data_IF_159100997496
#
_entry.id   IF_159100997496
#
_cell.length_a   1.000
_cell.length_b   1.000
_cell.length_c   1.000
_cell.angle_alpha   90.00
_cell.angle_beta   90.00
_cell.angle_gamma   90.00
#
_symmetry.space_group_name_H-M   'P 1'
#
loop_
_entity.id
_entity.type
_entity.pdbx_description
1 polymer ?
#
# COMPACT_ATOMS: atom_id res chain seq x y z
N UNK A 1 3.90 -12.51 14.58
CA UNK A 1 4.06 -11.73 13.34
C UNK A 1 5.54 -10.97 12.61
N UNK A 2 6.73 -11.24 13.74
CA UNK A 2 8.11 -10.54 14.15
C UNK A 2 8.68 -11.39 12.74
N UNK A 3 8.29 -12.49 13.22
CA UNK A 3 8.82 -13.76 11.81
C UNK A 3 9.12 -13.52 10.53
N UNK A 4 7.79 -13.03 9.92
CA UNK A 4 7.44 -12.31 8.78
C UNK A 4 8.21 -11.38 8.42
N UNK A 5 7.81 -10.08 9.07
CA UNK A 5 8.78 -8.77 9.25
C UNK A 5 10.23 -9.11 8.78
N UNK A 6 10.65 -10.05 9.90
CA UNK A 6 12.77 -10.20 9.55
C UNK A 6 12.83 -10.82 8.84
N UNK A 7 11.84 -11.72 8.32
CA UNK A 7 11.92 -12.51 6.90
C UNK A 7 12.50 -12.05 5.59
N UNK A 8 11.24 -10.80 5.30
CA UNK A 8 11.18 -10.04 4.38
C UNK A 8 12.22 -8.95 4.44
N UNK A 9 12.92 -8.59 5.40
CA UNK A 9 13.98 -7.63 5.73
C UNK A 9 15.15 -8.53 5.73
N UNK A 10 14.90 -9.72 6.36
CA UNK A 10 16.39 -10.55 5.45
C UNK A 10 16.31 -11.33 4.17
N UNK A 11 15.11 -11.11 3.60
CA UNK A 11 15.11 -11.01 2.03
C UNK A 11 15.62 -10.14 1.22
N UNK A 12 15.19 -8.95 1.67
CA UNK A 12 15.66 -7.81 0.67
C UNK A 12 17.11 -7.80 0.71
N UNK A 13 17.55 -7.90 1.75
CA UNK A 13 19.50 -7.74 2.00
C UNK A 13 19.95 -8.82 1.21
N UNK A 14 19.61 -9.83 1.03
CA UNK A 14 19.78 -10.86 0.22
C UNK A 14 19.93 -10.67 -0.95
N UNK A 15 18.91 -10.15 -1.39
CA UNK A 15 18.53 -9.48 -2.84
C UNK A 15 19.61 -8.41 -3.38
N UNK A 16 20.16 -7.92 -2.47
CA UNK A 16 20.97 -6.38 -2.55
C UNK A 16 22.15 -7.02 -2.65
N UNK A 17 22.42 -8.41 -1.59
CA UNK A 17 24.20 -9.25 -1.67
C UNK A 17 24.46 -9.73 -3.08
N UNK A 18 23.08 -10.33 -3.78
CA UNK A 18 23.02 -11.00 -4.85
C UNK A 18 22.81 -10.16 -6.41
N UNK A 19 23.58 -8.54 -6.27
CA UNK A 19 23.62 -8.11 -7.25
C UNK A 19 24.67 -8.68 -8.44
N UNK A 20 25.51 -8.71 -8.13
CA UNK A 20 27.00 -9.41 -8.71
C UNK A 20 26.54 -11.23 -8.94
N UNK A 21 26.14 -11.55 -9.77
CA UNK A 21 26.80 -12.82 -10.04
C UNK A 21 27.46 -12.90 -11.00
N UNK A 22 28.27 -14.12 -10.52
CA UNK A 22 29.91 -13.95 -11.81
C UNK A 22 30.03 -14.88 -12.79
N UNK A 23 28.85 -15.54 -12.74
CA UNK A 23 28.27 -16.26 -14.16
C UNK A 23 27.88 -15.33 -15.88
N UNK A 24 27.38 -14.10 -14.80
CA UNK A 24 26.85 -13.00 -15.91
C UNK A 24 27.79 -11.85 -16.37
N UNK A 25 27.35 -11.74 -17.71
CA UNK A 25 28.28 -10.61 -18.53
C UNK A 25 28.06 -9.70 -19.39
N UNK A 26 28.27 -8.67 -19.62
CA UNK A 26 26.93 -7.17 -20.28
C UNK A 26 26.04 -7.35 -19.75
N UNK A 27 25.28 -7.26 -20.92
CA UNK A 27 23.61 -7.49 -20.61
C UNK A 27 23.25 -7.92 -19.65
N UNK A 28 23.66 -9.25 -19.74
CA UNK A 28 22.83 -10.36 -18.63
C UNK A 28 23.35 -10.27 -17.13
N UNK A 29 24.55 -9.69 -16.87
CA UNK A 29 24.60 -8.85 -15.80
C UNK A 29 24.38 -7.98 -15.31
N UNK A 30 24.02 -6.89 -16.26
CA UNK A 30 23.25 -5.54 -15.80
C UNK A 30 21.80 -6.00 -15.38
N UNK A 31 21.52 -6.93 -16.11
CA UNK A 31 19.83 -7.28 -16.11
C UNK A 31 19.59 -8.32 -14.57
N UNK A 32 20.78 -8.97 -14.56
CA UNK A 32 19.97 -9.56 -13.23
C UNK A 32 20.55 -8.72 -12.00
N UNK A 33 21.73 -7.74 -12.09
CA UNK A 33 21.36 -6.24 -11.37
C UNK A 33 20.83 -5.82 -11.05
N UNK A 34 19.36 -5.37 -11.47
CA UNK A 34 18.41 -4.32 -11.96
C UNK A 34 17.77 -5.37 -11.21
N UNK A 35 17.13 -6.54 -11.68
CA UNK A 35 16.50 -7.76 -11.25
C UNK A 35 16.64 -7.57 -9.90
N UNK A 36 17.68 -8.03 -9.21
CA UNK A 36 18.29 -8.30 -7.77
C UNK A 36 17.50 -6.66 -7.19
N UNK A 37 17.92 -5.63 -7.57
CA UNK A 37 17.81 -4.43 -6.87
C UNK A 37 15.96 -4.33 -6.62
N UNK A 38 15.59 -4.49 -8.06
CA UNK A 38 14.22 -4.48 -7.81
C UNK A 38 13.32 -5.70 -7.03
N UNK A 39 13.68 -6.76 -6.64
CA UNK A 39 12.87 -7.36 -5.82
C UNK A 39 13.86 -6.82 -4.48
N UNK A 40 14.39 -6.61 -4.07
CA UNK A 40 15.29 -5.93 -2.66
C UNK A 40 13.64 -4.75 -2.36
N UNK A 41 13.93 -4.02 -3.36
CA UNK A 41 12.68 -2.99 -3.29
C UNK A 41 11.45 -3.40 -3.01
N UNK A 42 10.93 -4.43 -3.76
CA UNK A 42 9.61 -4.85 -2.85
C UNK A 42 9.52 -5.53 -2.02
N UNK A 43 10.63 -6.45 -1.56
CA UNK A 43 10.88 -7.21 -0.20
C UNK A 43 10.60 -6.40 0.75
N UNK A 44 11.12 -4.80 0.39
CA UNK A 44 10.88 -3.68 1.73
C UNK A 44 9.43 -2.65 1.90
N UNK A 45 9.24 -2.30 0.26
CA UNK A 45 7.44 -2.40 0.05
C UNK A 45 6.78 -2.90 0.97
N UNK A 46 7.11 -4.48 0.90
CA UNK A 46 5.59 -5.51 1.71
C UNK A 46 6.12 -5.29 2.98
N UNK A 47 7.44 -5.36 3.61
CA UNK A 47 8.05 -5.00 4.76
C UNK A 47 7.67 -4.02 5.31
N UNK A 48 7.33 -3.09 4.87
CA UNK A 48 6.52 -1.44 5.24
C UNK A 48 5.49 -1.43 5.72
N UNK A 49 4.50 -2.11 4.75
CA UNK A 49 3.05 -2.04 4.50
C UNK A 49 2.34 -3.24 5.77
N UNK A 50 3.49 -4.26 6.39
CA UNK A 50 3.35 -4.81 7.19
C UNK A 50 3.24 -3.78 8.81
N UNK A 51 4.58 -3.27 8.65
CA UNK A 51 4.76 -2.33 9.80
C UNK A 51 3.98 -1.13 10.21
N UNK A 52 3.12 -0.74 9.42
CA UNK A 52 2.04 -0.18 9.12
C UNK A 52 0.83 -0.99 10.18
N UNK A 53 0.37 -1.85 8.91
CA UNK A 53 -0.62 -2.54 9.27
C UNK A 53 -0.86 -3.21 11.09
N UNK A 54 0.56 -3.35 11.44
CA UNK A 54 0.89 -3.98 12.36
C UNK A 54 0.43 -2.88 13.63
N UNK A 55 0.97 -1.90 13.36
CA UNK A 55 1.45 -0.68 14.31
C UNK A 55 -0.78 -0.02 14.09
N UNK A 56 -1.45 -0.06 13.33
CA UNK A 56 -2.62 0.04 13.16
C UNK A 56 -3.54 -1.02 14.11
N UNK A 57 -3.73 -2.25 13.90
CA UNK A 57 -3.70 -2.75 15.31
C UNK A 57 -3.38 -3.06 16.30
N UNK A 58 -2.00 -2.95 16.50
CA UNK A 58 -2.06 -2.54 18.03
C UNK A 58 -2.65 -1.54 18.77
N UNK A 59 -2.46 -0.29 17.87
CA UNK A 59 -3.31 1.32 18.55
C UNK A 59 -4.52 1.09 18.58
N UNK A 60 -5.26 0.21 17.95
CA UNK A 60 -6.97 -0.28 17.83
C UNK A 60 -6.70 -0.92 18.95
N UNK A 61 -6.22 -2.06 18.84
CA UNK A 61 -6.50 -2.68 20.13
C UNK A 61 -6.34 -2.61 21.51
N UNK A 62 -5.58 -1.28 21.54
CA UNK A 62 -5.20 -0.57 22.76
C UNK A 62 -6.25 0.77 23.00
N UNK A 63 -7.15 0.69 22.05
CA UNK A 63 -8.15 2.34 22.20
C UNK A 63 -9.36 1.09 22.81
N UNK A 64 -9.86 -0.17 22.15
CA UNK A 64 -10.78 -1.39 22.33
C UNK A 64 -10.53 -1.46 23.96
N UNK A 65 -9.40 -1.56 24.02
CA UNK A 65 -8.87 -2.06 25.95
C UNK A 65 -9.60 -1.18 26.64
N UNK A 66 -8.85 0.05 26.14
CA UNK A 66 -9.47 1.65 27.29
C UNK A 66 -10.52 2.04 27.34
N UNK A 67 -11.72 1.75 26.17
CA UNK A 67 -12.97 1.60 26.27
C UNK A 67 -13.78 0.40 26.72
N UNK A 68 -12.85 -0.58 27.20
CA UNK A 68 -13.55 -1.82 28.26
C UNK A 68 -13.12 -1.31 29.50
N UNK A 69 -12.54 -0.28 29.92
CA UNK A 69 -11.95 -0.15 31.25
C UNK A 69 -12.71 1.09 31.55
N UNK A 70 -12.47 1.91 30.70
CA UNK A 70 -13.66 3.02 31.00
C UNK A 70 -15.44 3.32 31.02
N UNK A 71 -15.83 1.84 30.88
CA UNK A 71 -17.16 1.11 31.06
C UNK A 71 -17.58 0.96 32.68
N UNK A 72 -16.38 0.77 33.10
CA UNK A 72 -16.74 0.56 34.78
C UNK A 72 -16.62 2.24 35.59
N UNK A 73 -16.53 3.21 34.78
CA UNK A 73 -16.72 4.88 35.44
C UNK A 73 -18.42 5.10 34.47
N UNK A 74 -18.76 4.85 35.31
CA UNK A 74 -20.36 6.24 35.66
C UNK A 74 -19.98 7.45 35.81
N UNK A 75 -19.65 8.28 35.21
CA UNK A 75 -19.55 9.57 35.12
C UNK A 75 -20.47 10.18 33.86
N UNK A 76 -21.95 10.15 34.03
CA UNK A 76 -23.06 10.96 33.25
C UNK A 76 -21.99 12.72 33.50
N UNK A 77 -21.59 13.17 32.28
CA UNK A 77 -21.53 14.23 32.06
C UNK A 77 -22.33 14.92 31.10
N UNK A 78 -23.71 15.38 31.55
CA UNK A 78 -24.42 15.98 30.43
C UNK A 78 -24.16 17.09 30.17
N UNK A 79 -23.91 17.05 28.92
CA UNK A 79 -23.50 18.58 28.05
C UNK A 79 -24.63 18.88 27.37
N UNK A 80 -25.32 20.37 28.08
CA UNK A 80 -26.49 20.97 27.59
C UNK A 80 -26.16 21.59 26.22
N UNK A 81 -26.12 21.23 25.27
CA UNK A 81 -25.64 21.70 23.76
C UNK A 81 -27.14 23.07 23.33
N UNK A 82 -26.72 24.50 23.57
CA UNK A 82 -27.39 25.11 23.34
C UNK A 82 -27.44 25.28 22.02
N UNK A 83 -28.78 25.31 21.22
CA UNK A 83 -29.17 25.27 19.65
C UNK A 83 -28.48 26.69 18.42
N UNK A 84 -27.80 26.30 17.91
CA UNK A 84 -27.75 27.13 17.01
C UNK A 84 -28.57 26.51 15.60
N UNK A 85 -28.97 27.15 14.86
CA UNK A 85 -30.04 26.98 14.15
C UNK A 85 -29.53 27.65 12.82
N UNK A 86 -28.69 26.61 12.25
CA UNK A 86 -28.19 26.90 10.79
C UNK A 86 -29.06 25.54 9.66
N UNK A 87 -29.95 26.00 9.00
CA UNK A 87 -30.54 25.56 7.79
C UNK A 87 -30.23 25.79 6.81
N UNK A 88 -29.21 25.03 5.83
CA UNK A 88 -29.51 25.20 4.30
C UNK A 88 -28.42 24.11 3.50
N UNK A 89 -29.03 23.53 3.06
CA UNK A 89 -29.43 22.63 1.66
C UNK A 89 -27.94 21.58 1.26
N UNK A 90 -28.90 20.43 1.08
CA UNK A 90 -28.29 19.17 0.72
C UNK A 90 -27.65 19.23 -0.57
N UNK A 91 -26.62 19.15 -1.28
CA UNK A 91 -26.16 19.71 -2.68
C UNK A 91 -25.09 18.87 -3.75
N UNK A 92 -25.59 17.51 -3.56
CA UNK A 92 -24.95 16.78 -4.71
C UNK A 92 -23.84 16.21 -4.82
N UNK A 93 -23.17 15.02 -4.59
CA UNK A 93 -22.04 14.23 -5.30
C UNK A 93 -22.10 13.84 -6.75
N UNK A 94 -20.90 14.71 -7.28
CA UNK A 94 -20.44 14.07 -8.66
C UNK A 94 -19.03 14.02 -8.96
N UNK A 95 -18.45 12.39 -8.58
CA UNK A 95 -16.87 12.21 -9.53
C UNK A 95 -17.08 11.85 -10.94
N UNK A 96 -16.54 13.17 -11.53
CA UNK A 96 -15.70 12.59 -12.90
C UNK A 96 -14.39 13.05 -13.31
N UNK A 97 -13.75 11.78 -13.09
CA UNK A 97 -13.04 11.09 -14.29
C UNK A 97 -11.70 11.96 -14.97
N UNK A 98 -10.81 12.18 -14.61
CA UNK A 98 -9.84 12.06 -15.54
C UNK A 98 -9.85 11.91 -16.83
N UNK A 99 -9.37 12.15 -17.63
CA UNK A 99 -9.15 11.17 -19.27
C UNK A 99 -8.57 12.23 -19.89
N UNK A 100 -7.39 12.41 -19.88
CA UNK A 100 -6.22 13.08 -20.86
C UNK A 100 -5.97 12.10 -21.65
N UNK A 101 -5.82 12.30 -23.16
CA UNK A 101 -5.06 11.21 -23.92
C UNK A 101 -5.74 11.16 -25.23
N UNK A 102 -5.38 11.95 -26.07
CA UNK A 102 -5.35 12.05 -27.76
C UNK A 102 -4.69 10.26 -28.03
N UNK A 103 -5.58 9.34 -28.90
CA UNK A 103 -4.61 8.22 -29.55
C UNK A 103 -4.81 8.15 -30.39
N UNK A 104 -4.33 8.67 -31.81
CA UNK A 104 -4.24 8.70 -33.08
C UNK A 104 -4.30 6.95 -33.56
N UNK A 105 -4.65 6.79 -34.75
CA UNK A 105 -5.05 6.32 -35.52
C UNK A 105 -3.60 5.12 -35.41
N UNK A 106 -3.75 4.27 -36.33
CA UNK A 106 -3.29 3.59 -37.05
C UNK A 106 -3.74 1.98 -37.53
N UNK A 107 -4.86 1.53 -38.30
CA UNK A 107 -5.45 0.46 -39.13
C UNK A 107 -4.17 0.17 -39.75
N UNK A 108 -3.93 -1.47 -39.77
CA UNK A 108 -3.49 -2.21 -40.61
C UNK A 108 -3.88 -3.56 -40.15
N UNK A 109 -4.83 -4.44 -40.92
CA UNK A 109 -5.24 -5.39 -40.56
C UNK A 109 -4.45 -6.64 -42.08
N UNK A 110 -4.71 -7.68 -42.11
CA UNK A 110 -3.81 -8.75 -42.54
C UNK A 110 -2.83 -9.62 -41.70
N UNK A 111 -3.31 -10.95 -41.45
CA UNK A 111 -4.15 -11.75 -41.90
C UNK A 111 -2.78 -12.87 -42.24
N UNK A 112 -3.47 -14.55 -41.95
CA UNK A 112 -3.43 -15.58 -42.43
C UNK A 112 -2.12 -16.17 -41.14
N UNK A 113 -2.61 -17.72 -41.05
CA UNK A 113 -2.40 -18.77 -40.43
C UNK A 113 -0.84 -19.55 -41.66
N UNK A 114 -0.05 -19.94 -41.15
CA UNK A 114 0.19 -21.32 -41.41
C UNK A 114 1.61 -21.66 -41.22
N UNK A 115 1.65 -23.13 -40.32
CA UNK A 115 1.91 -24.07 -40.50
C UNK A 115 3.45 -23.92 -38.97
#
# INVERSE_FOLDING_TARGET
MSYCLGSLEYQAKEWERRTVVPQFSGEHAEGATAYAHKQAAICQIVADNFRVLWARYLIGSNLESMVNIGSSLSTSTYVYMHGDESDDELGGSDLKSNNDGEQDVNDDEDGDDTL
#
